data_IF_293090306534
#
_entry.id   IF_293090306534
#
_cell.length_a   1.000
_cell.length_b   1.000
_cell.length_c   1.000
_cell.angle_alpha   90.00
_cell.angle_beta   90.00
_cell.angle_gamma   90.00
#
_symmetry.space_group_name_H-M   'P 1'
#
loop_
_entity.id
_entity.type
_entity.pdbx_description
1 polymer ?
#
# COMPACT_ATOMS: atom_id res chain seq x y z
N UNK A 1 36.94 -36.48 -28.83
CA UNK A 1 35.86 -36.98 -27.65
C UNK A 1 35.32 -35.89 -26.65
N UNK A 2 35.84 -34.45 -26.99
CA UNK A 2 35.04 -33.65 -26.07
C UNK A 2 33.77 -32.80 -26.20
N UNK A 3 33.26 -32.84 -27.68
CA UNK A 3 32.09 -32.13 -28.73
C UNK A 3 31.13 -32.77 -27.59
N UNK A 4 30.83 -34.17 -27.70
CA UNK A 4 29.40 -35.03 -27.22
C UNK A 4 29.62 -34.86 -26.01
N UNK A 5 30.59 -34.61 -25.14
CA UNK A 5 30.45 -34.38 -23.66
C UNK A 5 29.78 -33.38 -23.16
N UNK A 6 30.66 -31.78 -23.85
CA UNK A 6 30.48 -30.60 -23.86
C UNK A 6 28.67 -30.32 -24.09
N UNK A 7 28.30 -30.51 -25.08
CA UNK A 7 26.85 -30.60 -25.54
C UNK A 7 25.95 -31.72 -24.95
N UNK A 8 26.27 -32.68 -23.85
CA UNK A 8 25.80 -33.12 -23.26
C UNK A 8 25.57 -32.66 -22.12
N UNK A 9 26.45 -31.69 -21.75
CA UNK A 9 26.52 -30.62 -20.72
C UNK A 9 25.80 -29.39 -20.34
N UNK A 10 25.78 -29.22 -21.80
CA UNK A 10 25.08 -28.04 -21.92
C UNK A 10 23.79 -27.83 -22.10
N UNK A 11 22.89 -29.29 -23.06
CA UNK A 11 21.94 -29.41 -22.95
C UNK A 11 21.63 -29.84 -21.38
N UNK A 12 22.07 -30.23 -19.93
CA UNK A 12 21.17 -31.15 -18.82
C UNK A 12 21.55 -29.67 -18.21
N UNK A 13 22.45 -28.19 -18.74
CA UNK A 13 22.27 -27.47 -17.91
C UNK A 13 21.35 -26.45 -17.96
N UNK A 14 21.01 -26.48 -19.69
CA UNK A 14 19.85 -25.36 -20.18
C UNK A 14 18.51 -26.33 -19.53
N UNK A 15 18.34 -27.50 -19.58
CA UNK A 15 16.92 -28.15 -19.08
C UNK A 15 16.66 -28.06 -17.32
N UNK A 16 17.99 -27.56 -16.55
CA UNK A 16 18.04 -27.08 -15.58
C UNK A 16 17.73 -26.08 -15.25
N UNK A 17 17.97 -25.28 -16.00
CA UNK A 17 17.41 -23.51 -15.64
C UNK A 17 15.94 -23.67 -16.36
N UNK A 18 15.48 -24.24 -17.22
CA UNK A 18 13.98 -24.67 -17.42
C UNK A 18 13.32 -24.75 -16.69
N UNK A 19 13.95 -25.81 -16.00
CA UNK A 19 13.57 -26.50 -14.74
C UNK A 19 13.54 -25.93 -13.10
N UNK A 20 14.18 -25.06 -13.43
CA UNK A 20 13.97 -23.91 -11.96
C UNK A 20 13.29 -22.37 -12.47
N UNK A 21 13.02 -22.30 -13.85
CA UNK A 21 11.89 -20.94 -14.01
C UNK A 21 10.32 -21.71 -13.79
N UNK A 22 10.43 -22.89 -14.05
CA UNK A 22 8.83 -23.80 -14.11
C UNK A 22 8.93 -23.81 -12.50
N UNK A 23 9.37 -23.97 -11.65
CA UNK A 23 9.62 -24.27 -10.61
C UNK A 23 9.23 -23.09 -9.96
N UNK A 24 9.40 -21.76 -10.10
CA UNK A 24 9.60 -20.57 -9.73
C UNK A 24 8.20 -19.94 -10.27
N UNK A 25 7.80 -20.08 -11.45
CA UNK A 25 6.69 -19.68 -11.68
C UNK A 25 5.38 -20.56 -11.27
N UNK A 26 5.47 -21.90 -10.74
CA UNK A 26 4.63 -22.97 -10.28
C UNK A 26 4.76 -22.33 -8.68
N UNK A 27 5.34 -21.92 -8.53
CA UNK A 27 5.33 -21.69 -7.24
C UNK A 27 4.53 -20.02 -6.46
N UNK A 28 5.29 -19.04 -7.92
CA UNK A 28 4.42 -17.82 -8.05
C UNK A 28 2.89 -17.94 -8.26
N UNK A 29 2.34 -19.32 -9.14
CA UNK A 29 1.15 -19.51 -9.68
C UNK A 29 0.04 -19.98 -8.20
N UNK A 30 0.86 -20.99 -7.31
CA UNK A 30 0.65 -21.65 -6.18
C UNK A 30 0.16 -20.21 -5.00
N UNK A 31 1.08 -19.53 -4.51
CA UNK A 31 1.20 -18.51 -3.72
C UNK A 31 -0.06 -17.41 -4.61
N UNK A 32 -0.30 -16.95 -4.89
CA UNK A 32 -1.26 -15.84 -5.96
C UNK A 32 -2.78 -16.94 -5.55
N UNK A 33 -2.58 -18.09 -5.60
CA UNK A 33 -3.84 -19.00 -5.75
C UNK A 33 -4.62 -19.47 -4.23
N UNK A 34 -3.28 -19.34 -3.34
CA UNK A 34 -3.79 -18.97 -2.13
C UNK A 34 -4.24 -17.57 -1.30
N UNK A 35 -3.37 -16.99 -1.95
CA UNK A 35 -3.99 -15.24 -1.65
C UNK A 35 -5.16 -15.43 -1.43
N UNK A 36 -5.61 -15.77 -3.46
CA UNK A 36 -7.03 -15.65 -3.47
C UNK A 36 -8.13 -16.87 -2.31
N UNK A 37 -7.74 -17.83 -2.48
CA UNK A 37 -9.05 -18.57 -1.28
C UNK A 37 -8.91 -17.95 0.17
N UNK A 38 -7.55 -17.21 0.59
CA UNK A 38 -7.82 -16.72 1.72
C UNK A 38 -8.74 -15.73 1.69
N UNK A 39 -8.54 -14.81 0.81
CA UNK A 39 -9.42 -13.28 0.44
C UNK A 39 -10.57 -13.81 0.31
N UNK A 40 -11.26 -14.94 -0.38
CA UNK A 40 -12.06 -15.57 -0.42
C UNK A 40 -13.01 -15.71 0.92
N UNK A 41 -12.12 -16.58 1.87
CA UNK A 41 -12.97 -16.98 2.95
C UNK A 41 -12.98 -15.86 4.33
N UNK A 42 -12.02 -14.86 3.99
CA UNK A 42 -11.92 -13.98 4.54
C UNK A 42 -13.48 -13.28 4.82
N UNK A 43 -13.61 -12.91 3.39
CA UNK A 43 -15.01 -12.14 3.05
C UNK A 43 -16.28 -12.92 3.20
N UNK A 44 -16.11 -14.24 3.43
CA UNK A 44 -17.36 -15.30 3.79
C UNK A 44 -17.24 -15.32 4.85
N UNK A 45 -16.18 -15.35 5.68
CA UNK A 45 -16.26 -15.62 7.42
C UNK A 45 -17.06 -14.29 7.79
N UNK A 46 -16.57 -12.84 7.45
CA UNK A 46 -16.67 -11.69 7.90
C UNK A 46 -18.35 -11.37 7.87
N UNK A 47 -18.97 -11.45 6.37
CA UNK A 47 -20.01 -11.42 5.93
C UNK A 47 -21.10 -12.70 6.45
N UNK A 48 -20.42 -13.63 6.56
CA UNK A 48 -21.33 -14.55 7.25
C UNK A 48 -21.84 -14.79 8.74
N UNK A 49 -20.50 -13.86 9.73
CA UNK A 49 -20.81 -13.58 10.76
C UNK A 49 -21.60 -12.00 11.35
N UNK A 50 -21.47 -10.77 10.57
CA UNK A 50 -22.38 -10.07 10.02
C UNK A 50 -23.38 -10.92 9.94
N UNK A 51 -24.51 -11.34 9.11
CA UNK A 51 -25.43 -12.26 8.94
C UNK A 51 -26.16 -12.69 9.91
N UNK A 52 -25.16 -13.65 10.79
CA UNK A 52 -25.73 -14.75 11.78
C UNK A 52 -26.13 -13.49 12.82
N UNK A 53 -25.11 -12.28 13.58
CA UNK A 53 -25.50 -11.48 14.44
C UNK A 53 -26.75 -10.57 14.20
N UNK A 54 -26.88 -10.33 12.89
CA UNK A 54 -28.03 -9.42 12.17
C UNK A 54 -29.43 -10.27 11.87
N UNK A 55 -29.43 -11.65 12.17
CA UNK A 55 -30.29 -12.19 11.85
C UNK A 55 -31.06 -12.70 13.66
N UNK A 56 -29.90 -12.94 14.62
CA UNK A 56 -30.46 -12.81 15.82
C UNK A 56 -30.96 -11.74 16.61
N UNK A 57 -30.81 -10.42 15.84
CA UNK A 57 -30.85 -9.15 16.59
C UNK A 57 -32.48 -8.90 15.62
N UNK A 58 -32.58 -9.18 14.69
CA UNK A 58 -33.97 -9.51 14.05
C UNK A 58 -34.64 -10.53 14.46
N UNK A 59 -34.62 -11.39 14.86
CA UNK A 59 -35.33 -12.35 15.49
C UNK A 59 -35.89 -12.18 17.01
N UNK A 60 -35.13 -11.56 17.37
CA UNK A 60 -35.95 -10.37 19.14
C UNK A 60 -36.23 -9.57 19.12
N UNK A 61 -36.52 -8.81 17.79
CA UNK A 61 -37.71 -7.69 16.97
C UNK A 61 -39.15 -8.04 16.87
N UNK A 62 -39.45 -9.45 17.37
CA UNK A 62 -40.61 -9.76 16.28
C UNK A 62 -41.09 -9.61 15.15
N UNK A 63 -39.72 -9.68 14.32
CA UNK A 63 -40.13 -9.29 13.14
C UNK A 63 -40.30 -10.82 11.84
N UNK A 64 -41.12 -11.21 11.29
CA UNK A 64 -41.42 -11.70 10.38
C UNK A 64 -40.16 -12.90 9.73
N UNK A 65 -40.44 -14.04 9.56
CA UNK A 65 -39.91 -14.72 8.49
C UNK A 65 -39.46 -14.38 7.08
N UNK A 66 -40.03 -13.68 6.45
CA UNK A 66 -40.44 -13.08 5.44
C UNK A 66 -39.00 -11.84 5.21
N UNK A 67 -38.90 -11.01 6.20
CA UNK A 67 -37.85 -9.86 6.35
C UNK A 67 -36.61 -10.90 6.41
N UNK A 68 -36.41 -11.54 7.19
CA UNK A 68 -35.41 -12.78 7.73
C UNK A 68 -34.30 -12.65 6.62
N UNK A 69 -35.86 -13.83 5.48
CA UNK A 69 -35.00 -14.04 3.91
C UNK A 69 -34.73 -13.29 3.23
N UNK A 70 -35.42 -12.06 3.53
CA UNK A 70 -34.77 -10.88 2.19
C UNK A 70 -33.85 -10.51 2.49
N UNK A 71 -33.27 -9.89 4.11
CA UNK A 71 -32.31 -9.74 4.35
C UNK A 71 -30.84 -10.73 4.15
N UNK A 72 -31.09 -11.83 4.14
CA UNK A 72 -30.43 -13.17 3.90
C UNK A 72 -29.95 -13.18 2.03
N UNK A 73 -30.75 -12.65 1.43
CA UNK A 73 -31.54 -12.90 0.07
C UNK A 73 -30.28 -11.40 -0.37
N UNK A 74 -30.32 -10.40 0.11
CA UNK A 74 -29.11 -9.12 -0.14
C UNK A 74 -28.01 -9.46 0.64
N UNK A 75 -27.52 -10.03 1.63
CA UNK A 75 -26.16 -10.13 2.14
C UNK A 75 -25.59 -11.57 1.63
N UNK A 76 -26.36 -12.19 1.21
CA UNK A 76 -25.95 -13.16 0.53
C UNK A 76 -25.37 -12.88 -1.14
N UNK A 77 -26.50 -11.76 -1.51
CA UNK A 77 -26.42 -11.18 -3.16
C UNK A 77 -24.76 -10.29 -3.19
N UNK A 78 -24.60 -10.02 -2.18
CA UNK A 78 -23.17 -8.43 -1.92
C UNK A 78 -22.06 -9.26 -1.64
N UNK A 79 -22.10 -10.64 -0.94
CA UNK A 79 -20.75 -11.67 -0.21
C UNK A 79 -21.00 -11.72 -1.89
N UNK A 80 -21.02 -12.62 -2.72
CA UNK A 80 -21.28 -13.11 -3.87
C UNK A 80 -20.26 -12.45 -4.78
N UNK A 81 -21.14 -10.93 -5.05
CA UNK A 81 -20.29 -9.88 -5.57
C UNK A 81 -19.16 -9.72 -4.91
N UNK A 82 -18.49 -9.76 -3.46
CA UNK A 82 -17.12 -9.29 -3.36
C UNK A 82 -16.50 -10.75 -3.48
N UNK A 83 -16.61 -11.68 -3.77
CA UNK A 83 -15.99 -13.45 -4.08
C UNK A 83 -15.66 -12.97 -5.73
N UNK A 84 -16.85 -12.65 -6.44
CA UNK A 84 -16.86 -12.34 -7.92
C UNK A 84 -15.39 -11.37 -8.38
N UNK A 85 -15.75 -10.57 -7.85
CA UNK A 85 -14.63 -9.39 -7.88
C UNK A 85 -13.59 -9.69 -7.56
N UNK A 86 -12.89 -10.40 -6.63
CA UNK A 86 -11.53 -11.01 -6.51
C UNK A 86 -11.49 -11.67 -7.41
N UNK A 87 -11.79 -13.00 -7.96
CA UNK A 87 -11.73 -14.04 -9.09
C UNK A 87 -11.57 -13.10 -10.33
N UNK A 88 -12.74 -11.86 -10.80
CA UNK A 88 -12.18 -10.76 -11.75
C UNK A 88 -11.13 -9.77 -11.91
N UNK A 89 -10.39 -9.50 -10.71
CA UNK A 89 -9.77 -9.20 -10.53
C UNK A 89 -8.63 -10.13 -11.05
N UNK A 90 -7.77 -10.83 -10.56
CA UNK A 90 -7.27 -12.36 -10.88
C UNK A 90 -7.37 -12.16 -12.46
N UNK A 91 -8.25 -12.60 -13.58
CA UNK A 91 -8.75 -12.87 -14.71
C UNK A 91 -8.39 -11.84 -15.51
N UNK A 92 -7.78 -10.12 -14.51
CA UNK A 92 -8.23 -9.16 -15.66
C UNK A 92 -9.37 -8.15 -16.40
N UNK A 93 -10.06 -9.21 -16.20
CA UNK A 93 -11.77 -9.15 -16.70
C UNK A 93 -12.90 -9.90 -15.82
N UNK A 94 -14.03 -9.27 -15.93
CA UNK A 94 -15.10 -10.08 -15.77
C UNK A 94 -15.39 -11.19 -16.68
N UNK A 95 -15.74 -12.45 -15.86
CA UNK A 95 -16.35 -13.19 -16.69
C UNK A 95 -17.89 -13.30 -16.80
N UNK A 96 -18.61 -12.10 -16.69
CA UNK A 96 -20.19 -11.86 -16.93
C UNK A 96 -20.21 -10.14 -16.67
N UNK A 97 -19.88 -9.49 -17.89
CA UNK A 97 -19.75 -8.11 -17.32
C UNK A 97 -21.01 -7.51 -17.43
N UNK A 98 -22.31 -8.00 -18.13
CA UNK A 98 -23.61 -7.05 -18.33
C UNK A 98 -24.22 -7.63 -16.92
N UNK A 99 -23.81 -9.06 -16.53
CA UNK A 99 -24.55 -9.41 -14.92
C UNK A 99 -23.95 -8.78 -13.82
N UNK A 100 -22.44 -8.36 -13.82
CA UNK A 100 -21.62 -7.42 -12.80
C UNK A 100 -22.35 -6.16 -12.75
N UNK A 101 -22.56 -5.55 -13.65
CA UNK A 101 -23.01 -4.26 -13.91
C UNK A 101 -24.71 -4.26 -13.33
N UNK A 102 -25.09 -5.09 -13.72
CA UNK A 102 -26.56 -5.30 -13.26
C UNK A 102 -27.14 -5.62 -11.73
N UNK A 103 -25.80 -6.21 -11.09
CA UNK A 103 -25.65 -6.49 -9.92
C UNK A 103 -25.38 -5.23 -9.04
N UNK A 104 -24.12 -4.25 -9.40
CA UNK A 104 -23.62 -2.99 -8.96
C UNK A 104 -25.08 -1.81 -9.12
N UNK A 105 -25.55 -1.92 -10.10
CA UNK A 105 -26.86 -0.66 -9.87
C UNK A 105 -27.96 -1.52 -9.16
N UNK A 106 -28.01 -2.44 -9.08
CA UNK A 106 -29.21 -3.11 -8.13
C UNK A 106 -28.63 -2.68 -5.91
N UNK A 107 -27.22 -2.90 -6.00
CA UNK A 107 -27.01 -2.81 -4.62
C UNK A 107 -26.16 -1.29 -4.34
N UNK A 108 -25.71 -0.81 -5.47
CA UNK A 108 -25.49 0.63 -4.82
C UNK A 108 -23.95 1.01 -5.16
N UNK A 109 -22.99 0.96 -5.86
CA UNK A 109 -21.23 1.13 -5.46
C UNK A 109 -21.50 0.68 -7.41
N UNK A 110 -19.86 0.41 -7.06
CA UNK A 110 -19.13 0.42 -8.92
C UNK A 110 -18.11 -0.28 -8.33
N UNK A 111 -17.48 -0.61 -7.02
CA UNK A 111 -17.42 -2.29 -6.32
C UNK A 111 -17.83 -2.78 -5.17
N UNK A 112 -17.56 -4.25 -5.52
CA UNK A 112 -18.41 -4.85 -4.24
C UNK A 112 -18.15 -4.27 -2.75
N UNK A 113 -17.42 -3.58 -2.24
CA UNK A 113 -17.42 -3.17 -1.26
C UNK A 113 -18.24 -1.55 -1.02
N UNK A 114 -18.46 -0.83 -1.89
CA UNK A 114 -19.34 -0.18 -2.27
C UNK A 114 -20.46 -0.98 -1.88
N UNK A 115 -20.65 -1.87 -2.56
CA UNK A 115 -22.06 -2.20 -2.51
C UNK A 115 -22.46 -2.91 -1.26
N UNK A 116 -21.37 -3.44 -0.35
CA UNK A 116 -21.51 -4.25 0.84
C UNK A 116 -21.96 -3.03 1.80
N UNK A 117 -21.05 -2.06 1.93
CA UNK A 117 -21.42 -0.89 2.58
C UNK A 117 -22.71 -0.15 2.04
N UNK A 118 -23.27 -0.05 1.35
CA UNK A 118 -24.77 0.71 0.93
C UNK A 118 -25.63 -0.09 1.26
N UNK A 119 -25.64 -1.66 1.40
CA UNK A 119 -26.79 -2.75 1.43
C UNK A 119 -26.46 -2.65 2.90
N UNK A 120 -25.52 -2.78 3.80
CA UNK A 120 -24.95 -2.99 5.30
C UNK A 120 -25.90 -1.55 5.63
N UNK A 121 -25.30 -1.12 5.32
CA UNK A 121 -25.79 0.62 6.03
C UNK A 121 -27.59 0.62 6.09
N UNK A 122 -28.36 0.58 4.73
CA UNK A 122 -29.33 0.43 4.44
C UNK A 122 -30.00 -0.52 5.38
N UNK A 123 -29.61 -1.50 5.60
CA UNK A 123 -30.21 -2.16 6.26
C UNK A 123 -30.21 -2.04 8.01
N UNK A 124 -29.21 -1.72 8.25
CA UNK A 124 -28.85 -1.06 9.21
C UNK A 124 -29.80 -0.01 10.13
N UNK A 125 -29.85 0.85 8.96
CA UNK A 125 -30.78 1.74 9.16
C UNK A 125 -32.37 1.48 9.24
N UNK A 126 -32.44 0.59 8.69
CA UNK A 126 -33.98 -0.05 8.45
C UNK A 126 -34.54 -0.86 9.69
N UNK A 127 -33.25 -1.82 10.44
CA UNK A 127 -33.75 -2.65 11.47
C UNK A 127 -33.08 -2.92 12.99
N UNK A 128 -31.83 -1.98 12.91
CA UNK A 128 -31.34 -1.63 13.97
C UNK A 128 -31.63 -0.71 14.95
N UNK A 129 -32.42 -0.71 15.87
CA UNK A 129 -33.03 -0.01 16.95
C UNK A 129 -33.26 -0.07 18.31
N UNK A 130 -32.02 -1.34 18.24
CA UNK A 130 -31.98 -1.45 20.22
C UNK A 130 -30.53 -1.38 20.28
N UNK A 131 -30.35 -0.84 21.69
CA UNK A 131 -28.77 -0.59 22.06
C UNK A 131 -28.45 -1.94 22.89
N UNK A 132 -28.04 -3.39 21.95
CA UNK A 132 -27.80 -4.58 22.72
C UNK A 132 -26.22 -4.64 21.96
N UNK A 133 -25.79 -5.08 22.69
CA UNK A 133 -24.10 -5.06 22.28
C UNK A 133 -23.83 -5.95 20.62
N UNK A 134 -24.91 -6.72 20.28
CA UNK A 134 -24.84 -7.21 19.12
C UNK A 134 -25.14 -6.06 18.17
N UNK A 135 -25.78 -5.38 18.53
CA UNK A 135 -26.60 -4.37 17.65
C UNK A 135 -25.44 -3.07 17.77
N UNK A 136 -24.90 -2.77 18.43
CA UNK A 136 -23.36 -2.02 18.41
C UNK A 136 -22.92 -2.47 17.88
N UNK A 137 -22.30 -3.53 17.62
CA UNK A 137 -21.17 -4.38 17.25
C UNK A 137 -21.76 -4.35 15.78
N UNK A 138 -23.06 -4.65 15.23
CA UNK A 138 -23.50 -4.25 14.04
C UNK A 138 -22.97 -3.32 13.42
N UNK A 139 -23.45 -1.66 13.94
CA UNK A 139 -23.23 -0.16 13.89
C UNK A 139 -21.70 -0.62 13.35
N UNK A 140 -20.62 -0.91 14.21
CA UNK A 140 -19.11 -1.18 14.17
C UNK A 140 -18.56 -1.79 12.68
N UNK A 141 -19.78 -2.77 12.40
CA UNK A 141 -19.12 -3.41 10.79
C UNK A 141 -19.82 -2.42 9.55
N UNK A 142 -20.84 -1.76 10.24
CA UNK A 142 -21.53 -1.08 9.07
C UNK A 142 -20.07 0.09 8.85
N UNK A 143 -19.68 1.28 10.09
CA UNK A 143 -18.33 2.02 9.43
C UNK A 143 -17.25 1.50 9.03
N UNK A 144 -17.11 0.10 9.44
CA UNK A 144 -15.82 -0.26 8.68
C UNK A 144 -16.37 -0.91 7.40
N UNK A 145 -17.35 -1.61 6.74
CA UNK A 145 -17.43 -1.20 5.73
C UNK A 145 -17.37 -0.04 4.58
N UNK A 146 -18.04 0.87 5.63
CA UNK A 146 -18.15 2.14 4.60
C UNK A 146 -16.30 2.93 4.82
N UNK A 147 -16.02 2.50 5.75
CA UNK A 147 -14.35 2.63 5.55
C UNK A 147 -13.74 2.05 4.45
N UNK A 148 -13.34 1.01 3.88
CA UNK A 148 -13.20 -0.13 3.15
C UNK A 148 -13.62 0.37 2.09
N UNK A 149 -15.05 0.37 1.66
CA UNK A 149 -15.70 1.13 0.82
C UNK A 149 -15.02 2.56 -0.49
N UNK A 150 -14.34 3.31 0.93
CA UNK A 150 -13.81 4.81 0.71
C UNK A 150 -11.91 4.71 0.80
N UNK A 151 -11.62 3.56 1.17
CA UNK A 151 -10.29 3.06 1.09
C UNK A 151 -10.07 2.35 -0.22
N UNK A 152 -10.96 1.38 -0.84
CA UNK A 152 -10.77 0.76 -2.15
C UNK A 152 -10.97 2.01 -3.09
N UNK A 153 -11.61 2.53 -2.94
CA UNK A 153 -11.51 3.82 -4.06
C UNK A 153 -9.98 4.74 -4.00
N UNK A 154 -9.53 5.25 -2.93
CA UNK A 154 -8.14 5.57 -3.04
C UNK A 154 -7.44 4.82 -3.04
N UNK A 155 -7.24 3.32 -3.16
CA UNK A 155 -5.99 2.63 -3.57
C UNK A 155 -6.66 2.50 -5.36
N UNK A 156 -7.68 2.38 -5.68
CA UNK A 156 -8.19 2.31 -6.94
C UNK A 156 -7.22 3.85 -7.81
N UNK A 157 -7.42 4.60 -7.36
CA UNK A 157 -6.86 6.24 -7.49
C UNK A 157 -5.58 6.46 -7.32
N UNK A 158 -4.76 5.96 -6.11
CA UNK A 158 -3.60 5.53 -6.10
C UNK A 158 -3.43 4.69 -7.02
N UNK A 159 -2.94 3.63 -7.35
CA UNK A 159 -2.67 2.20 -8.18
C UNK A 159 -2.99 3.29 -10.20
N UNK A 160 -3.95 4.14 -10.07
CA UNK A 160 -4.10 4.91 -11.22
C UNK A 160 -3.06 5.84 -11.57
N UNK A 161 -2.76 6.98 -10.30
CA UNK A 161 -1.46 7.18 -10.19
C UNK A 161 0.00 6.96 -10.10
N UNK A 162 0.33 5.78 -9.88
CA UNK A 162 0.88 5.50 -10.03
C UNK A 162 1.49 4.64 -11.28
N UNK A 163 0.75 3.62 -12.43
CA UNK A 163 0.93 3.73 -13.46
C UNK A 163 0.91 4.77 -14.40
N UNK A 164 0.86 6.18 -14.54
CA UNK A 164 0.60 7.08 -15.23
C UNK A 164 2.32 8.02 -14.97
N UNK A 165 2.15 7.65 -13.40
CA UNK A 165 3.60 8.16 -13.17
C UNK A 165 4.75 7.84 -13.53
N UNK A 166 4.92 5.86 -13.48
CA UNK A 166 5.42 5.63 -14.47
C UNK A 166 5.81 5.52 -16.21
N UNK A 167 4.51 5.73 -16.89
CA UNK A 167 4.84 6.12 -17.67
C UNK A 167 5.64 7.47 -18.01
N UNK A 168 5.45 8.53 -17.08
CA UNK A 168 6.30 9.63 -17.50
C UNK A 168 7.58 9.68 -16.75
N UNK A 169 8.05 8.27 -15.94
CA UNK A 169 9.23 8.22 -15.45
C UNK A 169 9.57 9.17 -13.84
N UNK A 170 7.94 9.73 -13.45
CA UNK A 170 8.20 10.39 -11.74
C UNK A 170 8.16 9.54 -10.86
N UNK A 171 9.30 8.95 -10.67
CA UNK A 171 9.64 7.99 -9.92
C UNK A 171 9.29 8.23 -8.19
N UNK A 172 9.59 9.54 -8.05
CA UNK A 172 8.86 9.75 -6.38
C UNK A 172 7.29 9.72 -6.36
N UNK A 173 6.60 10.10 -6.93
CA UNK A 173 5.45 9.84 -7.29
C UNK A 173 4.58 8.33 -7.44
N UNK A 174 5.49 7.93 -8.22
CA UNK A 174 5.38 6.35 -8.41
C UNK A 174 5.78 5.53 -7.05
N UNK A 175 6.93 5.96 -6.51
CA UNK A 175 7.49 4.91 -4.96
C UNK A 175 6.54 5.88 -3.77
N UNK A 176 5.76 6.78 -4.33
CA UNK A 176 5.17 7.06 -2.66
C UNK A 176 3.67 6.68 -3.08
N UNK A 177 3.37 6.78 -4.07
CA UNK A 177 1.84 6.09 -4.46
C UNK A 177 1.77 4.05 -3.79
N UNK A 178 2.99 3.68 -4.39
CA UNK A 178 2.93 2.30 -3.52
C UNK A 178 3.06 2.28 -2.06
N UNK A 179 3.83 3.44 -2.04
CA UNK A 179 4.02 3.07 -0.45
C UNK A 179 2.80 3.32 0.73
N UNK A 180 1.87 4.22 0.21
CA UNK A 180 0.72 5.16 0.54
C UNK A 180 -0.60 3.54 0.59
N UNK A 181 -0.50 2.79 -1.03
CA UNK A 181 -1.38 1.78 -0.78
C UNK A 181 -0.93 0.18 0.20
N UNK A 182 0.49 0.55 0.47
CA UNK A 182 0.84 -1.01 1.73
C UNK A 182 -0.08 -0.29 2.72
N UNK A 183 0.21 1.02 3.31
CA UNK A 183 0.26 1.76 4.11
C UNK A 183 -1.78 1.88 4.46
N UNK A 184 -1.98 2.26 3.47
CA UNK A 184 -3.70 2.00 3.89
C UNK A 184 -4.35 0.47 4.09
N UNK A 185 -3.64 -0.51 2.75
CA UNK A 185 -3.66 -2.29 3.34
C UNK A 185 -3.71 -2.52 4.71
N UNK A 186 -2.66 -2.11 5.52
CA UNK A 186 -2.15 -2.61 6.52
C UNK A 186 -2.81 -1.88 7.81
N UNK A 187 -3.62 -0.26 6.99
CA UNK A 187 -4.48 -0.09 8.09
C UNK A 187 -5.92 -0.37 8.41
N UNK A 188 -6.17 -0.91 7.41
CA UNK A 188 -7.62 -1.95 6.67
C UNK A 188 -7.60 -3.01 7.75
N UNK A 189 -6.06 -3.86 7.67
CA UNK A 189 -6.31 -5.17 8.30
C UNK A 189 -6.29 -4.90 10.09
N UNK A 190 -5.76 -3.91 9.95
CA UNK A 190 -5.54 -3.27 11.59
C UNK A 190 -6.54 -2.97 11.78
N UNK A 191 -7.91 -2.50 11.04
CA UNK A 191 -9.01 -2.04 11.62
C UNK A 191 -10.14 -3.02 11.38
N UNK A 192 -9.86 -4.14 10.45
CA UNK A 192 -10.48 -5.26 10.72
C UNK A 192 -10.41 -5.95 12.07
N UNK A 193 -9.14 -6.68 12.60
CA UNK A 193 -8.89 -6.73 13.55
C UNK A 193 -9.53 -6.30 15.42
N UNK A 194 -9.81 -4.81 14.88
CA UNK A 194 -10.03 -3.94 15.88
C UNK A 194 -11.98 -4.96 16.10
N UNK A 195 -12.32 -4.83 14.75
CA UNK A 195 -13.90 -4.83 14.78
C UNK A 195 -13.96 -6.61 15.22
N UNK A 196 -13.17 -7.17 14.82
CA UNK A 196 -13.39 -9.01 15.45
C UNK A 196 -12.86 -8.97 16.85
N UNK A 197 -12.08 -8.39 17.32
CA UNK A 197 -12.32 -8.02 18.88
C UNK A 197 -13.20 -7.43 19.35
N UNK A 198 -13.52 -6.62 18.88
CA UNK A 198 -14.71 -6.16 19.70
C UNK A 198 -16.40 -7.25 19.54
N UNK A 199 -16.25 -7.91 18.89
CA UNK A 199 -17.50 -8.99 18.70
C UNK A 199 -17.93 -9.36 20.25
N UNK A 200 -19.14 -8.76 20.35
CA UNK A 200 -19.79 -9.49 21.62
C UNK A 200 -19.21 -11.19 22.36
N UNK A 201 -19.35 -11.60 21.60
CA UNK A 201 -18.99 -13.65 21.44
C UNK A 201 -17.76 -13.52 22.07
N UNK A 202 -17.27 -12.77 22.47
CA UNK A 202 -15.78 -12.25 23.07
C UNK A 202 -15.23 -12.26 24.38
N UNK A 203 -16.50 -11.13 25.26
CA UNK A 203 -16.96 -10.69 26.50
C UNK A 203 -17.89 -11.70 27.03
N UNK A 204 -18.83 -12.73 26.53
CA UNK A 204 -19.70 -13.69 27.48
C UNK A 204 -18.88 -14.54 28.45
N UNK A 205 -19.27 -14.65 29.44
CA UNK A 205 -18.71 -15.11 30.63
C UNK A 205 -18.64 -17.32 30.01
N UNK A 206 -17.59 -17.46 29.50
CA UNK A 206 -17.91 -18.88 29.44
C UNK A 206 -16.62 -20.30 30.50
N UNK A 207 -17.50 -20.86 30.67
CA UNK A 207 -17.23 -21.52 31.61
C UNK A 207 -16.24 -22.57 31.28
N UNK A 208 -15.24 -22.31 29.95
CA UNK A 208 -14.20 -23.42 30.29
C UNK A 208 -12.95 -21.78 28.91
N UNK A 209 -12.46 -21.47 29.25
CA UNK A 209 -10.81 -21.08 29.55
C UNK A 209 -10.76 -20.33 27.99
N UNK A 210 -11.25 -19.30 27.80
CA UNK A 210 -11.11 -17.94 26.74
C UNK A 210 -11.38 -17.28 26.58
N UNK A 211 -12.52 -16.37 27.53
CA UNK A 211 -12.61 -14.93 27.23
C UNK A 211 -11.86 -14.04 27.74
N UNK A 212 -11.72 -12.93 27.71
CA UNK A 212 -11.33 -11.46 27.96
C UNK A 212 -11.15 -11.91 29.42
N UNK A 213 -10.55 -11.39 30.37
CA UNK A 213 -10.55 -11.49 31.87
C UNK A 213 -11.80 -10.71 32.45
N UNK A 214 -11.76 -11.36 33.60
CA UNK A 214 -12.95 -10.31 34.49
C UNK A 214 -13.27 -9.15 34.88
N UNK A 215 -13.54 -7.99 33.97
CA UNK A 215 -13.10 -6.83 33.71
C UNK A 215 -12.98 -6.04 31.99
N UNK A 216 -13.54 -6.90 31.16
CA UNK A 216 -13.19 -6.42 29.88
C UNK A 216 -14.67 -6.14 29.65
N UNK A 217 -14.79 -4.75 29.23
CA UNK A 217 -15.63 -3.70 29.13
C UNK A 217 -16.31 -3.82 27.89
N UNK A 218 -17.42 -4.72 27.33
CA UNK A 218 -17.71 -4.24 25.96
C UNK A 218 -18.03 -2.75 25.55
N UNK A 219 -18.82 -2.00 26.34
CA UNK A 219 -19.10 -0.57 26.27
C UNK A 219 -17.77 -0.09 25.90
N UNK A 220 -16.80 -0.27 26.46
CA UNK A 220 -15.49 0.64 26.26
C UNK A 220 -14.57 0.17 25.03
N UNK A 221 -14.56 -0.94 25.36
CA UNK A 221 -13.81 -1.61 23.52
C UNK A 221 -14.57 -0.77 22.48
N UNK A 222 -16.07 -0.69 22.25
CA UNK A 222 -16.74 -0.37 21.56
C UNK A 222 -16.24 0.93 21.31
N UNK A 223 -16.83 2.11 22.31
CA UNK A 223 -16.39 3.12 22.44
C UNK A 223 -15.33 3.75 21.74
N UNK A 224 -14.01 2.84 22.19
CA UNK A 224 -12.88 3.66 21.67
C UNK A 224 -12.78 2.83 20.12
N UNK A 225 -13.21 2.26 19.58
CA UNK A 225 -13.49 1.49 17.82
C UNK A 225 -14.28 2.75 17.32
N UNK A 226 -15.62 2.78 17.71
CA UNK A 226 -16.25 4.10 17.15
C UNK A 226 -15.67 4.86 17.19
N UNK A 227 -15.03 5.99 17.97
CA UNK A 227 -14.25 6.95 17.74
C UNK A 227 -12.61 6.86 16.78
N UNK A 228 -12.48 5.39 16.74
CA UNK A 228 -11.34 5.24 15.95
C UNK A 228 -11.61 5.17 14.29
N UNK A 229 -12.72 4.44 14.26
CA UNK A 229 -13.91 4.73 12.84
C UNK A 229 -14.32 6.31 12.51
N UNK A 230 -14.65 7.08 13.36
CA UNK A 230 -15.01 8.45 13.17
C UNK A 230 -13.75 9.03 12.57
N UNK A 231 -12.32 9.42 13.50
CA UNK A 231 -11.49 9.72 13.05
C UNK A 231 -11.25 9.43 11.47
N UNK A 232 -10.74 7.87 11.51
CA UNK A 232 -10.20 7.46 10.23
C UNK A 232 -11.21 7.42 8.98
N UNK A 233 -12.90 7.58 9.04
CA UNK A 233 -13.96 8.17 8.42
C UNK A 233 -13.20 9.60 7.94
N UNK A 234 -13.35 10.43 8.75
CA UNK A 234 -13.55 12.24 8.93
C UNK A 234 -12.73 12.36 7.73
N UNK A 235 -11.10 11.49 7.41
CA UNK A 235 -9.95 11.92 6.84
C UNK A 235 -10.29 11.81 5.44
N UNK A 236 -11.81 11.28 4.87
CA UNK A 236 -11.88 11.25 3.65
C UNK A 236 -12.93 12.25 3.11
N UNK A 237 -11.70 13.34 2.27
CA UNK A 237 -12.03 14.58 2.30
C UNK A 237 -12.66 14.13 0.32
N UNK A 238 -13.49 15.40 -0.66
CA UNK A 238 -13.97 15.50 -1.82
C UNK A 238 -12.50 15.09 -2.84
N UNK A 239 -10.66 15.17 -2.36
CA UNK A 239 -10.19 15.23 -2.80
C UNK A 239 -9.13 14.11 -2.77
N UNK A 240 -9.72 12.71 -2.09
CA UNK A 240 -8.95 11.99 -1.34
C UNK A 240 -7.98 12.26 0.04
N UNK A 241 -8.03 11.29 1.06
CA UNK A 241 -7.85 11.34 2.34
C UNK A 241 -5.37 11.48 2.71
N UNK A 242 -5.08 10.71 1.53
CA UNK A 242 -3.69 10.74 1.38
C UNK A 242 -2.86 12.65 0.66
N UNK A 243 -1.95 13.33 1.26
CA UNK A 243 -1.72 14.52 0.78
C UNK A 243 -1.08 13.99 -0.46
N UNK A 244 -0.88 12.47 -1.06
CA UNK A 244 -0.23 12.32 -2.52
C UNK A 244 -1.31 12.67 -3.49
N UNK A 245 -2.87 12.29 -3.24
CA UNK A 245 -4.15 12.56 -3.79
C UNK A 245 -4.38 14.14 -3.96
N UNK A 246 -4.32 14.59 -2.76
CA UNK A 246 -4.84 15.94 -2.47
C UNK A 246 -4.01 16.73 -3.48
N UNK A 247 -3.23 17.00 -3.56
CA UNK A 247 -2.21 17.54 -3.76
C UNK A 247 -1.93 17.38 -5.17
N UNK A 248 -2.31 16.05 -6.39
CA UNK A 248 -2.67 15.46 -7.28
C UNK A 248 -4.19 16.21 -7.69
N UNK A 249 -4.93 15.42 -7.42
CA UNK A 249 -6.19 16.33 -7.45
C UNK A 249 -6.60 17.59 -7.33
N UNK A 250 -5.83 18.86 -6.56
CA UNK A 250 -6.11 19.65 -6.75
C UNK A 250 -5.14 20.55 -7.90
N UNK A 251 -3.96 20.04 -8.30
CA UNK A 251 -3.28 20.27 -9.58
C UNK A 251 -4.40 20.16 -10.35
N UNK A 252 -4.44 19.32 -10.91
CA UNK A 252 -6.04 18.41 -11.52
C UNK A 252 -7.15 19.81 -11.89
N UNK A 253 -7.59 19.89 -10.79
CA UNK A 253 -8.32 21.34 -10.88
C UNK A 253 -7.90 22.50 -11.23
N UNK A 254 -6.90 22.94 -11.11
CA UNK A 254 -5.96 24.00 -11.40
C UNK A 254 -6.26 24.28 -13.14
N UNK A 255 -5.51 22.77 -13.36
CA UNK A 255 -5.32 22.83 -15.09
C UNK A 255 -6.63 22.26 -15.65
N UNK A 256 -7.65 22.43 -14.82
CA UNK A 256 -8.93 22.03 -15.88
C UNK A 256 -9.41 22.81 -17.55
N UNK A 257 -9.45 21.88 -18.29
CA UNK A 257 -9.41 22.53 -19.58
C UNK A 257 -7.85 22.33 -20.55
N UNK A 258 -7.38 21.79 -19.85
CA UNK A 258 -5.88 21.93 -20.61
C UNK A 258 -6.14 19.97 -20.95
N UNK A 259 -4.98 19.93 -22.32
CA UNK A 259 -5.22 18.37 -23.14
C UNK A 259 -4.42 17.55 -22.01
N UNK A 260 -3.40 18.69 -21.39
CA UNK A 260 -2.06 17.49 -20.55
C UNK A 260 -1.99 17.81 -19.44
N UNK A 261 -3.32 18.23 -19.04
CA UNK A 261 -3.24 18.60 -17.85
C UNK A 261 -3.17 17.45 -16.47
N UNK A 262 -3.26 16.00 -16.65
CA UNK A 262 -2.67 14.88 -15.88
C UNK A 262 -1.23 14.78 -15.77
N UNK A 263 -0.61 15.13 -17.04
CA UNK A 263 0.66 15.01 -17.30
C UNK A 263 1.32 16.27 -16.34
N UNK A 264 0.66 17.17 -16.15
CA UNK A 264 1.36 18.43 -15.63
C UNK A 264 1.08 18.35 -14.08
N UNK A 265 0.04 17.71 -13.79
CA UNK A 265 -0.06 17.84 -12.47
C UNK A 265 0.81 16.60 -11.79
N UNK A 266 0.82 15.44 -12.20
CA UNK A 266 1.79 14.48 -12.00
C UNK A 266 3.27 15.34 -11.70
N UNK A 267 3.69 15.93 -12.79
CA UNK A 267 5.47 16.26 -12.71
C UNK A 267 5.30 17.40 -11.87
N UNK A 268 3.80 18.34 -11.46
CA UNK A 268 4.06 19.94 -10.29
C UNK A 268 4.12 18.50 -9.07
N UNK A 269 3.58 17.79 -8.96
CA UNK A 269 3.51 16.75 -7.47
C UNK A 269 4.90 16.21 -7.10
N UNK A 270 5.53 15.72 -8.54
CA UNK A 270 7.31 15.05 -8.45
C UNK A 270 7.94 16.25 -8.32
N UNK A 271 8.17 17.44 -8.69
CA UNK A 271 8.75 18.60 -7.90
C UNK A 271 8.78 18.71 -6.88
N UNK A 272 7.48 18.77 -6.40
CA UNK A 272 7.16 19.03 -4.53
C UNK A 272 7.69 17.80 -3.77
N UNK A 273 7.94 16.64 -4.10
CA UNK A 273 8.62 15.61 -3.17
C UNK A 273 9.91 16.18 -3.77
N UNK A 274 10.02 17.00 -4.34
CA UNK A 274 12.19 16.77 -4.47
C UNK A 274 12.57 17.34 -2.36
N UNK A 275 13.45 16.55 -2.25
CA UNK A 275 13.72 16.59 -0.69
C UNK A 275 14.31 18.49 -1.41
N UNK A 276 13.68 18.86 -0.45
CA UNK A 276 14.31 20.47 -0.47
C UNK A 276 15.82 20.74 0.34
N UNK A 277 16.68 20.55 -0.36
CA UNK A 277 18.22 20.69 0.35
C UNK A 277 17.86 21.29 1.35
N UNK A 278 18.28 21.27 2.36
CA UNK A 278 18.25 22.35 3.04
C UNK A 278 19.33 22.94 3.44
N UNK A 279 19.34 24.33 3.79
CA UNK A 279 20.38 25.12 3.54
C UNK A 279 21.56 25.08 3.86
N UNK A 280 21.92 23.54 4.86
CA UNK A 280 22.66 23.65 5.52
C UNK A 280 23.08 22.11 4.39
N UNK A 281 22.69 21.61 3.00
CA UNK A 281 23.32 20.60 1.91
C UNK A 281 23.36 21.87 1.27
N UNK A 282 22.61 22.93 0.37
CA UNK A 282 23.41 23.98 -0.02
C UNK A 282 24.76 24.56 0.50
N UNK A 283 24.79 24.64 1.81
CA UNK A 283 26.08 25.07 1.79
C UNK A 283 27.24 24.88 1.89
N UNK A 284 27.51 22.65 1.88
CA UNK A 284 27.87 22.18 2.22
C UNK A 284 28.41 22.01 0.54
N UNK A 285 27.37 21.73 -0.82
CA UNK A 285 27.82 21.62 -1.61
C UNK A 285 28.43 22.80 -2.42
N UNK A 286 28.11 24.10 -1.54
CA UNK A 286 28.45 25.33 -2.38
C UNK A 286 30.26 25.43 -1.27
N UNK A 287 31.01 24.70 -0.73
CA UNK A 287 31.54 24.26 0.25
C UNK A 287 32.53 23.70 -0.11
N UNK A 288 32.16 22.93 -0.59
CA UNK A 288 32.62 21.34 -1.49
C UNK A 288 32.76 22.17 -2.69
N UNK A 289 32.69 22.53 -3.49
CA UNK A 289 32.52 23.50 -4.77
C UNK A 289 33.82 24.71 -4.65
N UNK A 290 33.83 25.30 -3.31
CA UNK A 290 35.07 26.24 -2.63
C UNK A 290 36.68 25.34 -2.88
N UNK A 291 36.35 24.18 -2.50
CA UNK A 291 37.50 23.33 -1.85
C UNK A 291 37.98 22.48 -3.49
N UNK A 292 38.11 23.78 -4.63
CA UNK A 292 39.17 23.01 -5.51
C UNK A 292 40.34 22.51 -4.89
N UNK A 293 41.04 21.16 -5.33
CA UNK A 293 42.12 20.82 -4.43
C UNK A 293 43.57 21.50 -4.51
N UNK A 294 43.24 22.60 -3.52
CA UNK A 294 44.50 23.06 -3.02
C UNK A 294 45.07 23.06 -1.58
N UNK A 295 46.09 21.79 -1.41
CA UNK A 295 47.28 21.85 -1.04
C UNK A 295 47.49 20.46 0.01
N UNK A 296 47.66 19.59 -0.43
CA UNK A 296 48.94 18.17 -0.12
C UNK A 296 49.87 18.35 -1.33
N UNK A 297 50.85 19.50 -1.88
CA UNK A 297 52.15 19.03 -2.18
C UNK A 297 53.11 19.72 -1.97
N UNK A 298 52.96 21.01 -1.41
CA UNK A 298 53.79 22.07 -0.93
C UNK A 298 55.09 21.68 -0.34
N UNK A 299 54.82 21.16 0.58
CA UNK A 299 56.16 20.49 1.33
C UNK A 299 56.90 19.54 0.86
N UNK A 300 56.56 18.69 0.17
CA UNK A 300 57.20 17.74 -0.65
C UNK A 300 58.02 18.01 -1.71
N UNK A 301 57.37 19.25 -2.57
CA UNK A 301 57.81 19.82 -3.69
C UNK A 301 59.09 20.79 -3.15
N UNK A 302 59.24 21.17 -1.86
CA UNK A 302 60.09 21.94 -1.04
C UNK A 302 61.00 21.20 -0.91
N UNK A 303 60.66 20.08 0.08
CA UNK A 303 62.30 18.96 0.20
C UNK A 303 62.20 18.27 -0.69
N UNK A 304 61.92 17.94 -1.87
CA UNK A 304 62.35 18.00 -3.39
C UNK A 304 63.44 18.83 -3.33
N UNK A 305 63.43 20.11 -4.09
CA UNK A 305 63.71 21.18 -4.87
C UNK A 305 65.09 21.27 -3.62
N UNK A 306 65.16 21.42 -2.31
CA UNK A 306 65.87 21.14 -1.16
C UNK A 306 67.28 20.50 -1.38
N UNK A 307 66.84 19.27 -1.79
CA UNK A 307 67.68 18.24 -2.01
C UNK A 307 68.28 18.19 -3.51
N UNK A 308 67.70 18.77 -3.83
CA UNK A 308 68.20 18.92 -5.45
C UNK A 308 69.67 19.49 -5.45
N UNK A 309 69.34 21.26 -4.88
CA UNK A 309 69.98 22.34 -4.42
C UNK A 309 71.47 21.89 -3.74
N UNK A 310 71.06 20.87 -2.87
CA UNK A 310 72.29 20.22 -1.77
C UNK A 310 73.33 19.59 -2.62
N UNK A 311 72.80 18.67 -3.60
CA UNK A 311 73.32 17.65 -4.57
C UNK A 311 74.13 18.87 -5.60
N UNK A 312 73.39 19.27 -5.86
CA UNK A 312 74.37 20.39 -6.92
C UNK A 312 75.53 21.29 -6.29
N UNK A 313 75.17 22.02 -5.15
CA UNK A 313 76.08 22.40 -4.13
C UNK A 313 77.76 21.57 -3.79
N UNK A 314 77.29 20.42 -3.62
CA UNK A 314 77.99 19.19 -3.36
C UNK A 314 79.36 18.70 -4.82
N UNK A 315 78.37 18.94 -5.70
CA UNK A 315 78.79 18.48 -7.48
C UNK A 315 79.51 19.57 -7.56
N UNK A 316 79.57 20.82 -7.09
CA UNK A 316 80.14 21.92 -7.43
C UNK A 316 81.88 21.80 -6.33
N UNK A 317 81.37 21.70 -5.24
CA UNK A 317 82.73 21.62 -4.34
C UNK A 317 83.48 20.36 -4.66
N UNK A 318 83.00 19.50 -5.68
CA UNK A 318 83.83 18.30 -5.89
C UNK A 318 84.91 18.66 -7.11
N UNK A 319 84.34 19.60 -8.00
CA UNK A 319 85.32 19.59 -9.18
C UNK A 319 86.72 20.31 -9.12
N UNK A 320 87.51 20.02 -8.59
CA UNK A 320 88.90 20.47 -8.66
C UNK A 320 89.31 21.19 -9.65
N UNK A 321 89.76 22.73 -9.36
CA UNK A 321 90.04 23.89 -10.86
C UNK A 321 90.76 23.17 -11.97
N UNK A 322 89.90 22.91 -12.70
CA UNK A 322 90.77 22.45 -14.22
C UNK A 322 90.38 24.10 -14.79
N UNK A 323 91.92 24.30 -15.68
CA UNK A 323 91.39 25.85 -16.93
C UNK A 323 91.50 27.27 -16.19
N UNK A 324 93.04 27.23 -15.72
CA UNK A 324 93.46 28.81 -15.89
C UNK A 324 94.03 28.19 -17.44
N UNK A 325 94.21 28.10 -18.63
CA UNK A 325 94.79 28.11 -19.80
C UNK A 325 94.13 29.07 -20.76
N UNK A 326 93.99 30.35 -20.93
CA UNK A 326 94.13 31.22 -22.29
C UNK A 326 94.18 32.17 -22.01
#
# INVERSE_FOLDING_TARGET
MGFWADFKKEVIDEMGEDLQELKQEVGQIIEEEMEIVTSEMEVEKHLGAFEKKFNKMVKQAEQNKKIRKSVEKQLGAVKKMGINEIKDKKRGEPMFPGRREKMFNKYGGGTAAQAVSTTTETLNKRYNFKQSNDAMWIDLNVDFFKYRAYNEEELINLKRLEGKAESLKAERVMQKAKDLRQELLQEEKHLFGVVQKTNPDNYGFKLFGGAKEAGADFGNDYYNAKLLFEDKLALYGGRGRTDLLQNYNKHLEELKGQPDRMEKAILSVEKQLEPKETLEEKSQSAQVLREEPQQENKDEQIQYVDALRKKLEKEKAARPAFDKTR
#
